data_IF_777027892085
#
_entry.id   IF_777027892085
#
_cell.length_a   1.000
_cell.length_b   1.000
_cell.length_c   1.000
_cell.angle_alpha   90.00
_cell.angle_beta   90.00
_cell.angle_gamma   90.00
#
_symmetry.space_group_name_H-M   'P 1'
#
loop_
_entity.id
_entity.type
_entity.pdbx_description
1 polymer ?
#
# COMPACT_ATOMS: atom_id res chain seq x y z
N UNK A 1 22.68 -1.91 10.12
CA UNK A 1 22.68 -3.21 9.17
C UNK A 1 21.69 -3.22 9.01
N UNK A 2 20.56 -2.90 7.77
CA UNK A 2 19.53 -3.77 7.81
C UNK A 2 18.99 -5.01 8.17
N UNK A 3 18.04 -5.03 9.18
CA UNK A 3 17.09 -6.32 9.19
C UNK A 3 17.05 -6.98 8.47
N UNK A 4 16.53 -8.78 8.14
CA UNK A 4 16.36 -9.44 7.29
C UNK A 4 14.95 -9.21 7.28
N UNK A 5 14.70 -8.78 6.07
CA UNK A 5 13.29 -8.94 5.65
C UNK A 5 12.26 -10.18 6.05
N UNK A 6 11.97 -10.72 6.55
CA UNK A 6 11.73 -11.66 7.21
C UNK A 6 10.30 -12.61 6.76
N UNK A 7 9.42 -11.17 6.86
CA UNK A 7 8.24 -11.10 6.84
C UNK A 7 7.53 -10.90 5.41
N UNK A 8 8.06 -10.82 4.47
CA UNK A 8 7.80 -10.16 3.24
C UNK A 8 7.08 -11.00 2.36
N UNK A 9 7.00 -12.66 2.45
CA UNK A 9 6.43 -13.34 1.39
C UNK A 9 4.46 -13.18 1.99
N UNK A 10 4.65 -13.09 3.47
CA UNK A 10 3.68 -12.87 4.11
C UNK A 10 2.76 -11.61 4.05
N UNK A 11 3.12 -10.74 3.84
CA UNK A 11 2.79 -9.31 3.33
C UNK A 11 2.30 -9.54 1.86
N UNK A 12 3.35 -10.06 1.37
CA UNK A 12 2.86 -9.73 -0.21
C UNK A 12 1.76 -10.86 -0.51
N UNK A 13 1.46 -11.93 0.32
CA UNK A 13 0.39 -13.05 0.40
C UNK A 13 -0.79 -12.28 0.79
N UNK A 14 -1.06 -11.60 1.94
CA UNK A 14 -2.13 -10.68 2.52
C UNK A 14 -2.50 -10.06 1.26
N UNK A 15 -1.39 -9.03 0.77
CA UNK A 15 -2.01 -8.08 0.02
C UNK A 15 -2.50 -8.92 -1.49
N UNK A 16 -2.39 -9.61 -1.78
CA UNK A 16 -2.74 -10.70 -2.98
C UNK A 16 -3.89 -10.93 -2.66
N UNK A 17 -4.65 -11.67 -1.18
CA UNK A 17 -5.88 -11.79 -0.97
C UNK A 17 -6.78 -11.09 -1.11
N UNK A 18 -6.02 -9.53 -0.46
CA UNK A 18 -7.09 -8.17 -0.32
C UNK A 18 -7.22 -7.75 -1.60
N UNK A 19 -6.56 -7.97 -2.68
CA UNK A 19 -6.38 -7.15 -3.75
C UNK A 19 -7.98 -8.23 -4.89
N UNK A 20 -7.36 -9.53 -4.37
CA UNK A 20 -8.31 -10.35 -5.32
C UNK A 20 -10.02 -10.08 -4.59
N UNK A 21 -9.71 -9.75 -3.21
CA UNK A 21 -11.28 -9.42 -2.54
C UNK A 21 -11.42 -8.03 -3.23
N UNK A 22 -10.58 -7.36 -3.41
CA UNK A 22 -11.67 -6.19 -4.38
C UNK A 22 -11.97 -6.42 -5.74
N UNK A 23 -11.21 -6.81 -6.91
CA UNK A 23 -11.41 -7.43 -7.44
C UNK A 23 -12.86 -8.38 -8.14
N UNK A 24 -13.14 -9.62 -7.22
CA UNK A 24 -14.43 -9.64 -7.39
C UNK A 24 -15.46 -9.20 -6.82
N UNK A 25 -15.19 -8.48 -6.11
CA UNK A 25 -16.15 -7.57 -5.37
C UNK A 25 -16.46 -6.19 -6.52
N UNK A 26 -15.48 -5.75 -7.40
CA UNK A 26 -15.98 -5.29 -8.64
C UNK A 26 -16.53 -6.07 -9.50
N UNK A 27 -15.86 -7.16 -10.56
CA UNK A 27 -16.41 -8.21 -11.07
C UNK A 27 -17.72 -8.42 -10.79
N UNK A 28 -18.44 -8.70 -9.88
CA UNK A 28 -19.62 -8.91 -9.27
C UNK A 28 -20.73 -7.53 -9.01
N UNK A 29 -20.10 -6.98 -9.23
CA UNK A 29 -21.06 -5.87 -8.62
C UNK A 29 -21.69 -5.73 -7.22
N UNK A 30 -20.70 -6.06 -6.66
CA UNK A 30 -21.32 -6.89 -5.21
C UNK A 30 -20.04 -6.76 -4.22
N UNK A 31 -20.43 -5.53 -3.35
CA UNK A 31 -19.20 -4.91 -2.77
C UNK A 31 -19.21 -5.77 -0.79
N UNK A 32 -20.25 -6.38 -0.41
CA UNK A 32 -20.35 -6.61 0.49
C UNK A 32 -19.64 -8.27 0.54
N UNK A 33 -18.59 -8.75 1.58
CA UNK A 33 -17.86 -9.60 1.69
C UNK A 33 -18.17 -10.10 3.13
N UNK A 34 -17.32 -11.55 3.32
CA UNK A 34 -17.85 -12.00 4.45
C UNK A 34 -16.39 -12.12 4.71
N UNK A 35 -16.24 -11.72 6.05
CA UNK A 35 -14.81 -11.82 6.85
C UNK A 35 -15.23 -12.28 8.40
N UNK A 36 -14.69 -13.42 8.55
CA UNK A 36 -14.42 -14.06 9.69
C UNK A 36 -15.99 -13.97 10.61
N UNK A 37 -16.69 -14.79 9.84
CA UNK A 37 -18.54 -14.22 10.44
C UNK A 37 -18.80 -12.99 10.46
N UNK A 38 -18.46 -11.71 10.09
CA UNK A 38 -18.94 -10.59 10.17
C UNK A 38 -18.90 -10.27 8.06
N UNK A 39 -20.22 -9.01 8.18
CA UNK A 39 -19.85 -8.52 6.42
C UNK A 39 -19.75 -7.18 6.38
N UNK A 40 -18.21 -7.17 5.90
CA UNK A 40 -17.72 -5.74 5.43
C UNK A 40 -18.54 -5.13 4.15
N UNK A 41 -18.58 -3.62 4.18
CA UNK A 41 -18.83 -2.98 2.58
C UNK A 41 -17.46 -2.87 2.16
N UNK A 42 -16.81 -3.31 1.18
CA UNK A 42 -15.68 -2.75 0.29
C UNK A 42 -15.88 -1.23 0.17
N UNK A 43 -15.27 -0.45 0.41
CA UNK A 43 -15.01 1.11 -0.04
C UNK A 43 -14.45 1.00 -1.71
N UNK A 44 -14.59 1.99 -2.65
CA UNK A 44 -13.62 1.77 -4.01
C UNK A 44 -12.15 1.89 -3.97
N UNK A 45 -11.84 1.41 -4.30
CA UNK A 45 -10.33 1.24 -4.73
C UNK A 45 -9.90 2.08 -5.84
N UNK A 46 -9.52 3.03 -5.40
CA UNK A 46 -8.82 3.87 -6.92
C UNK A 46 -8.08 3.37 -7.51
N UNK A 47 -8.08 3.52 -9.12
CA UNK A 47 -7.44 2.92 -9.56
C UNK A 47 -6.52 4.29 -11.02
N UNK A 48 -5.36 4.40 -11.20
CA UNK A 48 -4.50 5.44 -11.85
C UNK A 48 -4.37 4.94 -13.36
N UNK A 49 -4.12 5.81 -13.81
CA UNK A 49 -4.43 5.62 -15.82
C UNK A 49 -2.86 6.11 -15.78
N UNK A 50 -2.10 7.20 -14.80
CA UNK A 50 -0.80 7.51 -15.58
C UNK A 50 -0.03 8.01 -14.08
N UNK A 51 1.56 8.05 -14.62
CA UNK A 51 2.70 8.46 -13.64
C UNK A 51 1.97 9.66 -13.15
N UNK A 52 1.52 10.74 -13.92
CA UNK A 52 1.07 11.90 -13.57
C UNK A 52 -0.12 11.87 -12.53
N UNK A 53 -1.39 11.18 -12.32
CA UNK A 53 -2.19 10.50 -11.60
C UNK A 53 -1.82 9.65 -10.31
N UNK A 54 -0.60 9.02 -10.51
CA UNK A 54 0.07 8.85 -9.03
C UNK A 54 0.73 9.84 -8.10
N UNK A 55 1.25 10.53 -9.05
CA UNK A 55 1.97 11.49 -8.51
C UNK A 55 1.17 13.01 -7.94
N UNK A 56 -0.07 13.32 -8.36
CA UNK A 56 -0.75 13.76 -7.46
C UNK A 56 -1.21 13.31 -6.61
N UNK A 57 -1.35 11.99 -6.58
CA UNK A 57 -2.28 11.34 -5.59
C UNK A 57 -1.27 11.05 -4.11
N UNK A 58 -0.27 10.70 -4.83
CA UNK A 58 1.17 10.77 -3.66
C UNK A 58 1.33 12.33 -2.69
N UNK A 59 1.38 13.34 -3.60
CA UNK A 59 1.73 14.79 -3.36
C UNK A 59 -0.16 14.80 -2.19
N UNK A 60 -0.47 14.66 -2.74
CA UNK A 60 -2.22 14.51 -1.71
C UNK A 60 -1.90 14.17 -0.21
N UNK A 61 -1.39 12.94 -0.18
CA UNK A 61 -1.47 11.74 0.70
C UNK A 61 -0.47 12.17 1.77
N UNK A 62 0.74 12.52 1.38
CA UNK A 62 1.87 13.55 2.34
C UNK A 62 1.30 15.11 2.66
N UNK A 63 0.62 15.64 1.82
CA UNK A 63 0.06 16.95 1.89
C UNK A 63 -1.14 17.05 3.12
N UNK A 64 -1.85 15.44 3.85
CA UNK A 64 -2.34 15.49 4.72
C UNK A 64 -1.82 15.46 6.24
N UNK A 65 -2.08 16.73 7.19
CA UNK A 65 -2.39 16.75 8.13
C UNK A 65 -1.91 16.14 8.94
N UNK A 66 -2.67 15.33 9.45
CA UNK A 66 -2.06 14.05 10.20
C UNK A 66 -1.06 13.17 9.49
N UNK A 67 -0.61 12.86 8.45
CA UNK A 67 -0.17 12.35 8.05
C UNK A 67 1.28 13.52 8.50
N UNK A 68 1.41 14.18 8.12
CA UNK A 68 2.74 15.06 8.30
C UNK A 68 2.97 15.37 10.00
N UNK A 69 1.78 15.56 10.82
CA UNK A 69 2.12 15.38 12.44
C UNK A 69 2.42 13.70 12.59
N UNK A 70 2.50 12.88 12.22
CA UNK A 70 2.97 11.44 12.16
C UNK A 70 4.49 11.40 11.88
N UNK A 71 4.54 11.61 10.66
CA UNK A 71 6.00 10.70 9.54
C UNK A 71 6.73 12.21 8.89
N UNK A 72 7.49 12.31 10.06
CA UNK A 72 8.98 13.56 9.69
C UNK A 72 8.77 13.33 8.17
N UNK A 73 9.02 12.59 7.57
CA UNK A 73 9.27 12.00 6.28
C UNK A 73 8.34 12.57 5.02
N UNK A 74 6.89 12.98 5.78
CA UNK A 74 5.77 13.61 4.58
C UNK A 74 6.24 14.86 4.11
N UNK A 75 7.37 15.43 4.88
CA UNK A 75 7.50 16.86 4.49
C UNK A 75 8.78 16.58 3.16
N UNK A 76 9.05 15.27 3.04
CA UNK A 76 10.13 14.77 1.59
C UNK A 76 9.33 14.56 0.54
N UNK A 77 9.55 15.34 -0.19
CA UNK A 77 8.56 15.01 -1.69
C UNK A 77 9.33 13.54 -2.34
N UNK A 78 8.09 13.13 -2.68
CA UNK A 78 7.70 11.21 -3.28
C UNK A 78 8.08 11.90 -4.50
N UNK A 79 8.81 11.85 -5.56
CA UNK A 79 8.77 11.68 -7.33
C UNK A 79 8.50 10.30 -7.60
N UNK A 80 7.72 9.92 -8.54
CA UNK A 80 7.08 9.12 -9.05
C UNK A 80 7.80 9.14 -10.92
N UNK A 81 8.46 7.92 -11.16
CA UNK A 81 8.49 7.72 -12.06
C UNK A 81 7.80 6.88 -13.30
N UNK A 82 8.10 6.60 -14.55
CA UNK A 82 7.78 4.97 -15.42
C UNK A 82 8.78 4.33 -15.00
N UNK A 83 9.33 3.18 -15.20
CA UNK A 83 9.61 2.47 -15.59
C UNK A 83 9.15 1.33 -16.33
N UNK A 84 10.16 0.83 -17.33
CA UNK A 84 10.12 -0.53 -18.21
C UNK A 84 10.16 -1.21 -17.65
N UNK A 85 9.60 -2.73 -18.28
CA UNK A 85 8.98 -4.08 -17.57
C UNK A 85 7.23 -3.84 -16.74
N UNK A 86 7.39 -5.59 -16.86
CA UNK A 86 6.03 -5.83 -15.76
C UNK A 86 6.28 -6.00 -14.41
N UNK A 87 7.08 -5.30 -14.07
CA UNK A 87 7.67 -5.75 -12.20
C UNK A 87 6.44 -4.74 -11.63
N UNK A 88 6.26 -4.97 -10.40
CA UNK A 88 5.53 -4.30 -9.42
C UNK A 88 5.98 -2.93 -9.32
N UNK A 89 5.40 -2.04 -9.03
CA UNK A 89 5.63 -0.95 -8.46
C UNK A 89 6.82 -0.99 -7.33
N UNK A 90 7.67 -0.14 -6.91
CA UNK A 90 8.57 -0.14 -5.81
C UNK A 90 9.01 1.28 -5.25
N UNK A 91 9.21 1.41 -4.26
CA UNK A 91 10.45 2.27 -3.35
C UNK A 91 11.41 2.30 -3.58
N UNK A 92 11.75 2.75 -4.25
CA UNK A 92 13.84 3.45 -4.57
C UNK A 92 14.45 3.43 -3.00
N UNK A 93 14.45 2.90 -2.18
CA UNK A 93 15.25 3.47 -0.99
C UNK A 93 16.32 4.37 -1.34
N UNK A 94 16.49 5.53 -0.70
CA UNK A 94 18.06 6.81 -1.24
C UNK A 94 17.53 7.93 -1.80
N UNK A 95 16.54 7.38 -2.98
CA UNK A 95 16.41 8.41 -3.81
C UNK A 95 14.87 8.79 -3.60
N UNK A 96 14.26 8.25 -2.83
CA UNK A 96 12.74 9.14 -2.78
C UNK A 96 11.71 8.91 -4.03
N UNK A 97 12.15 8.00 -4.73
CA UNK A 97 11.76 7.50 -5.83
C UNK A 97 10.51 6.35 -5.82
N UNK A 98 9.68 6.58 -6.27
CA UNK A 98 8.16 5.83 -6.31
C UNK A 98 8.02 5.26 -7.53
N UNK A 99 8.39 4.25 -8.56
CA UNK A 99 9.05 3.91 -10.02
C UNK A 99 7.50 2.69 -10.15
N UNK A 100 6.70 3.01 -11.25
CA UNK A 100 5.84 2.83 -11.37
C UNK A 100 5.77 1.80 -12.67
N UNK A 101 5.05 1.17 -13.28
CA UNK A 101 5.31 0.46 -14.52
C UNK A 101 3.91 1.40 -15.58
N UNK A 102 4.73 1.10 -16.47
CA UNK A 102 3.47 1.84 -17.94
C UNK A 102 2.32 0.68 -17.60
N UNK A 103 1.41 1.62 -18.32
CA UNK A 103 -0.03 0.85 -18.98
C UNK A 103 0.25 0.08 -19.78
N UNK A 104 1.37 -1.04 -20.08
CA UNK A 104 1.72 -1.76 -21.05
C UNK A 104 1.34 -3.69 -20.78
N UNK A 105 0.05 -3.68 -21.50
CA UNK A 105 0.03 -5.21 -21.54
C UNK A 105 -0.93 -6.16 -20.42
N UNK A 106 -1.64 -5.69 -19.91
CA UNK A 106 -2.32 -5.77 -18.52
C UNK A 106 -1.76 -5.94 -17.00
N UNK A 107 -0.63 -4.70 -16.92
CA UNK A 107 -0.16 -4.18 -15.92
C UNK A 107 -1.27 -3.48 -15.17
N UNK A 108 -2.12 -3.27 -15.12
CA UNK A 108 -3.21 -2.46 -14.26
C UNK A 108 -3.24 -2.37 -12.93
N UNK A 109 -2.66 -4.00 -12.45
CA UNK A 109 -2.71 -4.25 -11.11
C UNK A 109 -1.74 -2.70 -10.20
N UNK A 110 -0.96 -2.39 -10.95
CA UNK A 110 0.22 -2.34 -10.14
C UNK A 110 -0.25 -0.70 -9.82
N UNK A 111 -1.08 -0.29 -11.06
CA UNK A 111 -1.53 1.23 -10.79
C UNK A 111 -2.84 1.42 -9.61
N UNK A 112 -3.12 0.52 -8.45
CA UNK A 112 -4.00 0.51 -7.30
C UNK A 112 -3.91 1.23 -6.17
N UNK A 113 -4.49 1.89 -6.03
CA UNK A 113 -4.64 2.84 -4.25
C UNK A 113 -3.65 1.74 -3.18
N UNK A 114 -3.91 0.42 -2.97
CA UNK A 114 -3.64 -0.46 -1.80
C UNK A 114 -1.53 -0.19 -1.87
N UNK A 115 -1.57 -0.75 -3.51
CA UNK A 115 -0.07 -0.48 -4.12
C UNK A 115 0.35 0.32 -3.91
N UNK A 116 -0.01 2.09 -4.27
CA UNK A 116 0.47 3.13 -3.52
C UNK A 116 0.59 3.51 -2.15
N UNK A 117 -0.06 2.95 -1.53
CA UNK A 117 -0.47 3.04 -0.29
C UNK A 117 0.93 2.31 0.42
N UNK A 118 1.07 1.41 -0.31
CA UNK A 118 2.16 0.60 0.51
C UNK A 118 3.90 1.06 -0.21
N UNK A 119 3.89 1.67 -1.14
CA UNK A 119 5.13 2.48 -1.29
C UNK A 119 5.35 3.81 -0.57
N UNK A 120 4.31 4.60 -0.41
CA UNK A 120 3.96 5.13 0.47
C UNK A 120 4.66 5.23 2.03
N UNK A 121 4.12 3.53 2.48
CA UNK A 121 4.59 3.65 4.07
C UNK A 121 6.33 2.68 3.66
N UNK A 122 6.51 2.73 2.85
CA UNK A 122 8.28 2.64 2.57
C UNK A 122 8.70 4.40 2.56
N UNK A 123 8.46 5.00 2.14
CA UNK A 123 8.87 6.23 2.19
C UNK A 123 8.68 7.27 3.35
N UNK A 124 7.51 6.67 4.17
CA UNK A 124 7.08 7.15 5.93
C UNK A 124 8.22 6.64 6.95
N UNK A 125 9.27 5.87 6.62
CA UNK A 125 10.17 4.92 7.42
C UNK A 125 10.54 6.17 7.94
N UNK A 126 11.12 6.58 9.08
CA UNK A 126 11.56 7.68 10.25
C UNK A 126 13.53 7.48 9.42
N UNK A 127 14.00 8.59 9.01
CA UNK A 127 15.64 8.59 8.73
C UNK A 127 15.90 7.64 10.09
N UNK A 128 17.38 7.14 9.85
CA UNK A 128 18.23 6.57 10.52
C UNK A 128 17.94 5.25 11.71
N UNK A 129 16.67 4.32 11.55
CA UNK A 129 16.45 3.57 12.01
C UNK A 129 16.42 2.53 11.14
N UNK A 130 17.29 1.46 11.55
CA UNK A 130 17.38 0.48 10.55
C UNK A 130 15.80 -0.91 10.78
N UNK A 131 15.32 -0.38 9.68
CA UNK A 131 13.84 -1.59 9.98
C UNK A 131 14.14 -2.33 9.26
N UNK A 132 13.19 -3.72 9.06
CA UNK A 132 12.76 -4.78 7.92
C UNK A 132 12.33 -4.07 7.27
N UNK A 133 12.40 -3.90 5.60
CA UNK A 133 11.45 -3.42 4.91
C UNK A 133 9.52 -3.73 4.60
N UNK A 134 9.54 -5.09 5.54
CA UNK A 134 8.27 -5.78 5.92
C UNK A 134 8.42 -6.02 7.30
N UNK A 135 8.91 -5.43 8.38
CA UNK A 135 8.68 -5.32 9.23
C UNK A 135 7.39 -5.55 10.42
N UNK A 136 7.51 -5.39 11.25
CA UNK A 136 5.98 -5.34 12.03
C UNK A 136 5.49 -3.75 12.09
N UNK A 137 6.48 -2.42 11.91
CA UNK A 137 6.57 -1.50 11.72
C UNK A 137 6.07 -0.84 10.37
N UNK A 138 6.44 -1.27 9.76
CA UNK A 138 5.88 -1.57 8.19
C UNK A 138 4.47 -1.75 7.85
N UNK A 139 4.27 -2.87 8.31
CA UNK A 139 2.69 -3.46 8.15
C UNK A 139 1.71 -2.17 9.41
N UNK A 140 2.21 -1.59 10.50
CA UNK A 140 1.78 -0.75 10.78
C UNK A 140 1.42 1.11 10.24
N UNK A 141 2.40 1.07 10.17
CA UNK A 141 2.67 2.15 9.07
C UNK A 141 1.33 2.31 7.68
N UNK A 142 1.02 1.17 7.17
CA UNK A 142 0.59 0.39 5.80
C UNK A 142 -0.79 0.64 6.05
N UNK A 143 -1.15 0.22 7.42
CA UNK A 143 -2.67 -0.28 8.26
C UNK A 143 -3.14 1.08 8.36
N UNK A 144 -2.29 1.88 8.85
CA UNK A 144 -2.45 3.22 9.60
C UNK A 144 -2.98 3.96 7.82
N UNK A 145 -2.63 4.01 7.03
CA UNK A 145 -2.27 4.78 5.56
C UNK A 145 -3.64 3.89 5.21
N UNK A 146 -3.97 3.08 4.93
CA UNK A 146 -4.87 2.42 4.82
C UNK A 146 -6.51 2.60 5.05
N UNK A 147 -6.19 2.54 6.57
CA UNK A 147 -7.71 3.20 7.34
C UNK A 147 -7.90 4.81 7.43
N UNK A 148 -7.09 5.46 7.54
CA UNK A 148 -6.99 7.05 7.16
C UNK A 148 -7.38 7.35 5.97
N UNK A 149 -7.00 6.61 4.55
CA UNK A 149 -7.53 7.15 3.05
C UNK A 149 -8.23 6.11 2.48
N UNK A 150 -8.59 5.00 2.21
CA UNK A 150 -9.46 4.10 1.56
C UNK A 150 -10.49 3.92 3.25
N UNK A 151 -10.55 3.57 4.25
CA UNK A 151 -11.40 3.75 5.22
C UNK A 151 -11.35 2.30 6.46
N UNK A 152 -11.78 2.07 7.30
CA UNK A 152 -11.86 1.34 7.99
C UNK A 152 -12.09 0.02 7.91
N UNK A 153 -13.08 -0.58 6.97
CA UNK A 153 -13.64 -1.91 6.11
C UNK A 153 -12.43 -2.30 5.36
N UNK A 154 -11.41 -1.79 4.87
CA UNK A 154 -10.13 -1.97 4.05
C UNK A 154 -9.27 -2.14 5.19
N UNK A 155 -8.84 -1.62 5.69
CA UNK A 155 -8.18 -1.62 6.94
C UNK A 155 -8.52 -2.88 8.09
N UNK A 156 -9.48 -3.16 8.12
CA UNK A 156 -10.01 -4.54 8.88
C UNK A 156 -9.69 -5.24 7.67
N UNK A 157 -9.97 -5.77 7.03
CA UNK A 157 -9.66 -6.71 5.96
C UNK A 157 -8.26 -6.61 6.18
N UNK A 158 -7.72 -5.77 5.31
CA UNK A 158 -5.88 -5.95 5.40
C UNK A 158 -5.47 -6.46 6.71
N UNK A 159 -6.12 -6.46 7.92
CA UNK A 159 -5.59 -6.15 9.34
C UNK A 159 -5.72 -8.06 9.01
N UNK A 160 -7.01 -8.86 8.77
CA UNK A 160 -7.30 -9.65 9.16
C UNK A 160 -6.24 -10.59 8.09
N UNK A 161 -6.09 -10.39 6.84
CA UNK A 161 -5.28 -11.06 6.15
C UNK A 161 -3.78 -11.33 6.64
N UNK A 162 -3.43 -10.07 7.18
CA UNK A 162 -1.67 -10.21 7.34
C UNK A 162 -1.57 -11.26 8.77
N UNK A 163 -2.80 -10.88 9.90
CA UNK A 163 -2.98 -11.97 10.61
C UNK A 163 -2.97 -13.24 10.13
N UNK A 164 -3.95 -13.72 9.58
CA UNK A 164 -3.78 -14.84 8.90
C UNK A 164 -2.16 -15.92 8.19
N UNK A 165 -1.81 -14.43 7.20
CA UNK A 165 -0.41 -14.81 6.45
C UNK A 165 0.35 -15.27 7.46
N UNK A 166 0.05 -14.65 8.84
CA UNK A 166 1.11 -15.08 10.12
C UNK A 166 2.13 -13.77 10.08
N UNK A 167 1.68 -12.69 8.85
CA UNK A 167 2.36 -11.22 9.39
C UNK A 167 2.20 -10.60 10.38
N UNK A 168 3.18 -10.06 10.96
CA UNK A 168 3.29 -9.55 12.43
C UNK A 168 2.88 -7.99 12.59
N UNK A 169 2.06 -7.15 13.48
CA UNK A 169 1.94 -5.59 13.28
C UNK A 169 2.63 -5.07 14.45
N UNK A 170 3.44 -4.02 14.76
CA UNK A 170 3.68 -3.31 15.87
C UNK A 170 4.83 -2.38 15.82
#
# INVERSE_FOLDING_TARGET
MTPRDSQRSRVYDAEGLVRRMFERAEEFGARTVDLHGSQLTLPIERKFASVESVQSYVDRVLALNWVRAQWLRADTPLAVRARAGTGAAHYETGRAVLAVPLHTGGTAWALRELVILHEIAHHLEPPGVDLAPHGPEFCTRYLELVDGIIGPEAALLLRATLHDCGARVG
#
